data_IF_672847470427
#
_entry.id   IF_672847470427
#
_cell.length_a   1.000
_cell.length_b   1.000
_cell.length_c   1.000
_cell.angle_alpha   90.00
_cell.angle_beta   90.00
_cell.angle_gamma   90.00
#
_symmetry.space_group_name_H-M   'P 1'
#
loop_
_entity.id
_entity.type
_entity.pdbx_description
1 polymer ?
#
# COMPACT_ATOMS: atom_id res chain seq x y z
N UNK A 1 -14.34 17.32 7.08
CA UNK A 1 -13.12 16.89 6.90
C UNK A 1 -13.95 15.53 5.90
N UNK A 2 -13.74 15.24 4.49
CA UNK A 2 -14.03 13.86 4.23
C UNK A 2 -13.77 12.47 4.52
N UNK A 3 -14.63 11.85 5.07
CA UNK A 3 -15.11 10.12 5.27
C UNK A 3 -14.07 9.71 4.18
N UNK A 4 -12.65 8.36 4.71
CA UNK A 4 -12.41 7.98 3.73
C UNK A 4 -13.22 7.38 2.75
N UNK A 5 -14.62 6.72 3.12
CA UNK A 5 -15.30 6.56 1.72
C UNK A 5 -16.17 7.26 0.61
N UNK A 6 -15.89 8.73 0.62
CA UNK A 6 -16.16 9.69 0.26
C UNK A 6 -14.70 10.13 -0.37
N UNK A 7 -13.63 9.94 0.03
CA UNK A 7 -12.53 10.10 -0.65
C UNK A 7 -12.36 9.06 -1.93
N UNK A 8 -12.54 7.61 -1.32
CA UNK A 8 -12.37 6.51 -2.08
C UNK A 8 -13.32 6.81 -3.72
N UNK A 9 -14.69 7.31 -3.55
CA UNK A 9 -15.78 7.63 -4.55
C UNK A 9 -15.10 8.71 -5.24
N UNK A 10 -14.58 9.81 -5.16
CA UNK A 10 -14.02 10.73 -5.81
C UNK A 10 -12.71 10.53 -6.42
N UNK A 11 -12.35 9.84 -6.01
CA UNK A 11 -10.83 9.40 -6.71
C UNK A 11 -11.15 7.83 -7.87
N UNK A 12 -11.66 7.39 -7.15
CA UNK A 12 -11.98 6.56 -8.05
C UNK A 12 -13.45 6.96 -9.17
N UNK A 13 -13.69 8.41 -9.55
CA UNK A 13 -14.53 8.77 -10.41
C UNK A 13 -14.63 8.73 -11.92
N UNK A 14 -13.21 9.00 -12.15
CA UNK A 14 -12.37 8.70 -13.53
C UNK A 14 -11.71 7.14 -13.89
N UNK A 15 -11.73 6.61 -13.02
CA UNK A 15 -11.00 5.36 -12.67
C UNK A 15 -9.52 5.20 -12.96
N UNK A 16 -8.90 6.67 -12.75
CA UNK A 16 -7.33 6.41 -12.89
C UNK A 16 -6.88 7.19 -11.43
N UNK A 17 -5.96 6.94 -10.81
CA UNK A 17 -5.32 8.08 -9.87
C UNK A 17 -4.40 8.75 -10.52
N UNK A 18 -4.40 10.02 -10.56
CA UNK A 18 -3.54 11.13 -11.07
C UNK A 18 -2.36 12.06 -9.91
N UNK A 19 -1.64 12.54 -10.38
CA UNK A 19 -0.72 13.11 -8.98
C UNK A 19 -1.19 14.62 -8.58
N UNK A 20 -2.50 14.91 -8.46
CA UNK A 20 -3.47 15.68 -7.72
C UNK A 20 -3.55 14.69 -6.63
N UNK A 21 -4.76 13.86 -7.12
CA UNK A 21 -5.11 13.11 -6.41
C UNK A 21 -3.89 12.07 -5.39
N UNK A 22 -3.01 12.09 -5.53
CA UNK A 22 -1.56 11.19 -4.77
C UNK A 22 -1.43 12.27 -3.30
N UNK A 23 -1.66 13.80 -4.30
CA UNK A 23 -1.35 14.41 -3.13
C UNK A 23 -2.09 15.26 -2.26
N UNK A 24 -3.54 14.54 -2.50
CA UNK A 24 -4.99 14.92 -2.00
C UNK A 24 -4.65 13.45 -0.77
N UNK A 25 -4.38 12.52 -1.51
CA UNK A 25 -3.82 11.11 -0.29
C UNK A 25 -2.67 11.26 0.30
N UNK A 26 -1.87 11.78 -0.09
CA UNK A 26 -0.52 12.60 1.28
C UNK A 26 -0.95 13.68 2.23
N UNK A 27 -1.68 14.24 1.62
CA UNK A 27 -2.41 15.53 2.90
C UNK A 27 -3.13 15.23 3.63
N UNK A 28 -3.98 13.52 3.31
CA UNK A 28 -4.93 13.70 4.49
C UNK A 28 -4.34 12.04 5.22
N UNK A 29 -4.42 11.31 4.48
CA UNK A 29 -3.40 9.90 5.16
C UNK A 29 -2.60 10.33 6.13
N UNK A 30 -1.64 11.10 6.00
CA UNK A 30 0.01 11.90 6.60
C UNK A 30 -0.78 13.07 8.01
N UNK A 31 -2.06 13.21 7.71
CA UNK A 31 -2.41 14.12 8.47
C UNK A 31 -1.82 14.10 10.36
N UNK A 32 -1.75 12.53 10.83
CA UNK A 32 -1.08 12.03 12.02
C UNK A 32 0.03 12.06 12.09
N UNK A 33 0.96 12.15 10.21
CA UNK A 33 2.48 11.88 10.47
C UNK A 33 2.74 10.25 10.02
N UNK A 34 1.66 9.12 10.69
CA UNK A 34 1.79 7.79 10.04
C UNK A 34 0.94 6.80 9.45
N UNK A 35 1.23 6.34 8.76
CA UNK A 35 -0.02 5.25 8.05
C UNK A 35 -0.30 3.98 9.61
N UNK A 36 -2.25 4.18 9.45
CA UNK A 36 -2.49 3.30 10.63
C UNK A 36 -3.01 1.94 9.83
N UNK A 37 -3.23 0.89 10.16
CA UNK A 37 -4.15 -0.62 9.47
C UNK A 37 -5.05 0.04 8.47
N UNK A 38 -6.41 0.96 8.93
CA UNK A 38 -7.64 1.28 8.21
C UNK A 38 -6.98 2.04 7.28
N UNK A 39 -5.33 2.84 6.79
CA UNK A 39 -5.33 3.58 6.02
C UNK A 39 -4.80 3.01 5.22
N UNK A 40 -4.05 1.88 5.35
CA UNK A 40 -3.35 0.86 4.66
C UNK A 40 -4.37 0.35 4.02
N UNK A 41 -4.86 -0.29 4.47
CA UNK A 41 -6.66 -1.49 4.04
C UNK A 41 -7.03 -0.55 2.63
N UNK A 42 -7.21 0.65 3.06
CA UNK A 42 -7.74 1.99 2.50
C UNK A 42 -6.63 2.13 0.76
N UNK A 43 -5.41 1.61 1.14
CA UNK A 43 -4.62 2.21 0.19
C UNK A 43 -4.53 0.73 -1.25
N UNK A 44 -4.92 -0.81 -0.65
CA UNK A 44 -5.09 -1.63 -1.41
C UNK A 44 -6.08 -1.88 -1.82
N UNK A 45 -7.12 -1.50 -1.51
CA UNK A 45 -8.78 -1.27 -1.88
C UNK A 45 -8.36 -0.22 -2.73
N UNK A 46 -7.89 1.08 -2.84
CA UNK A 46 -7.36 1.60 -4.27
C UNK A 46 -6.90 1.36 -4.78
N UNK A 47 -5.62 0.41 -5.17
CA UNK A 47 -4.50 -0.13 -5.71
C UNK A 47 -5.42 -1.23 -6.59
N UNK A 48 -6.20 -2.45 -5.98
CA UNK A 48 -7.04 -2.66 -6.47
C UNK A 48 -8.01 -2.34 -7.65
N UNK A 49 -8.72 -1.14 -7.20
CA UNK A 49 -9.74 -0.92 -7.99
C UNK A 49 -9.06 -0.08 -9.31
N UNK A 50 -7.73 0.13 -9.26
CA UNK A 50 -7.13 1.13 -10.50
C UNK A 50 -5.89 0.34 -11.16
N UNK A 51 -6.13 -1.52 -10.78
CA UNK A 51 -5.13 -1.97 -11.35
C UNK A 51 -5.10 -2.42 -12.60
N UNK A 52 -4.08 -1.91 -13.22
CA UNK A 52 -3.99 -2.16 -14.87
C UNK A 52 -4.27 -0.82 -15.41
N UNK A 53 -4.50 -0.03 -14.90
CA UNK A 53 -5.12 1.67 -15.40
C UNK A 53 -4.01 2.12 -15.20
N UNK A 54 -4.17 3.49 -16.49
CA UNK A 54 -3.06 4.73 -17.12
C UNK A 54 -3.24 5.73 -15.80
N UNK A 55 -2.66 5.20 -14.66
CA UNK A 55 -2.58 5.84 -13.55
C UNK A 55 -0.94 6.76 -13.33
N UNK A 56 -0.85 7.77 -12.49
CA UNK A 56 0.52 8.72 -12.75
C UNK A 56 1.20 7.52 -12.17
N UNK A 57 2.60 7.88 -12.27
CA UNK A 57 3.60 7.02 -11.78
C UNK A 57 4.17 7.33 -10.04
N UNK A 58 3.76 8.41 -9.52
CA UNK A 58 3.65 8.80 -8.35
C UNK A 58 2.61 7.92 -7.56
N UNK A 59 1.53 7.57 -8.13
CA UNK A 59 0.80 6.61 -7.33
C UNK A 59 1.84 5.57 -6.56
N UNK A 60 2.28 5.05 -7.70
CA UNK A 60 2.85 3.60 -7.52
C UNK A 60 3.96 3.80 -6.27
N UNK A 61 4.63 5.34 -6.52
CA UNK A 61 5.79 5.48 -5.51
C UNK A 61 5.23 5.86 -4.58
N UNK A 62 4.26 6.18 -4.47
CA UNK A 62 3.47 6.66 -2.81
C UNK A 62 3.32 5.29 -2.45
N UNK A 63 2.41 4.84 -3.09
CA UNK A 63 1.52 2.86 -2.27
C UNK A 63 2.74 2.59 -2.27
N UNK A 64 3.75 2.16 -2.73
CA UNK A 64 5.10 1.54 -2.30
C UNK A 64 5.74 2.04 -0.48
N UNK A 65 5.87 3.19 -0.73
CA UNK A 65 6.57 4.21 0.45
C UNK A 65 5.58 3.92 1.54
N UNK A 66 4.06 4.47 1.39
CA UNK A 66 3.16 4.02 2.57
C UNK A 66 2.98 2.82 3.39
N UNK A 67 2.34 1.93 2.23
CA UNK A 67 2.73 0.35 2.69
C UNK A 67 4.13 -0.03 3.23
N UNK A 68 5.09 0.77 2.46
CA UNK A 68 6.78 0.26 3.72
C UNK A 68 6.80 0.72 4.74
N UNK A 69 6.47 1.84 5.47
CA UNK A 69 6.56 2.97 6.32
C UNK A 69 5.54 1.85 7.13
N UNK A 70 4.29 2.07 6.66
CA UNK A 70 3.34 1.38 8.09
C UNK A 70 3.83 -0.29 8.25
N UNK A 71 4.32 -1.29 7.47
CA UNK A 71 4.77 -2.67 7.25
C UNK A 71 6.49 -2.36 8.34
N UNK A 72 7.40 -1.74 8.47
CA UNK A 72 8.61 -1.64 8.88
C UNK A 72 8.95 -0.59 9.74
N UNK A 73 8.15 0.60 10.09
CA UNK A 73 8.22 1.41 10.98
C UNK A 73 7.66 1.13 12.44
N UNK A 74 7.20 0.26 12.89
CA UNK A 74 6.62 -0.21 13.72
C UNK A 74 7.40 -0.08 15.17
N UNK A 75 6.86 -0.43 16.05
CA UNK A 75 7.65 0.00 17.42
C UNK A 75 8.43 -1.45 18.17
N UNK A 76 7.82 -2.43 17.67
CA UNK A 76 7.44 -3.52 17.97
C UNK A 76 9.14 -4.40 17.63
N UNK A 77 9.23 -4.52 16.06
CA UNK A 77 10.16 -4.58 15.57
C UNK A 77 10.91 -3.73 14.23
N UNK A 78 11.03 -2.54 14.95
CA UNK A 78 11.41 -1.91 13.68
C UNK A 78 11.91 -2.52 12.23
N UNK A 79 11.72 -2.33 11.37
CA UNK A 79 12.88 -2.96 10.10
C UNK A 79 13.07 -4.53 9.70
N UNK A 80 11.92 -5.21 10.83
CA UNK A 80 12.22 -6.58 10.38
C UNK A 80 10.32 -6.68 10.22
N UNK A 81 10.22 -8.13 9.57
CA UNK A 81 8.64 -7.83 9.36
C UNK A 81 8.67 -9.50 10.01
N UNK A 82 7.71 -9.08 11.11
CA UNK A 82 6.80 -10.35 12.10
C UNK A 82 5.86 -10.84 11.65
N UNK A 83 5.27 -11.91 12.42
CA UNK A 83 4.07 -13.24 11.54
C UNK A 83 2.81 -12.73 11.34
N UNK A 84 2.81 -11.11 11.88
CA UNK A 84 1.08 -10.78 11.53
C UNK A 84 1.57 -9.88 10.66
N UNK A 85 2.60 -9.04 10.25
CA UNK A 85 2.40 -8.21 9.24
C UNK A 85 2.95 -9.03 7.52
N UNK A 86 3.46 -10.38 8.24
CA UNK A 86 3.69 -11.13 7.12
C UNK A 86 2.40 -11.69 6.67
N UNK A 87 1.42 -12.18 7.09
CA UNK A 87 0.74 -12.87 7.44
C UNK A 87 -0.82 -11.92 6.45
N UNK A 88 -0.05 -10.21 7.19
CA UNK A 88 -1.48 -9.44 6.43
C UNK A 88 -0.95 -8.99 4.86
N UNK A 89 0.22 -8.47 4.89
CA UNK A 89 0.68 -8.53 3.23
C UNK A 89 0.63 -9.52 2.78
N UNK A 90 0.64 -10.59 3.00
CA UNK A 90 0.27 -11.79 1.79
C UNK A 90 -1.48 -12.34 2.25
N UNK A 91 -1.62 -11.54 3.18
CA UNK A 91 -3.92 -11.59 2.60
C UNK A 91 -4.21 -10.67 1.91
N UNK A 92 -3.38 -9.26 2.06
CA UNK A 92 -3.77 -8.32 1.21
C UNK A 92 -3.76 -8.83 -0.20
N UNK A 93 -1.77 -9.00 -0.75
CA UNK A 93 -1.42 -9.23 -2.16
C UNK A 93 -2.45 -10.31 -2.66
N UNK A 94 -2.82 -11.61 -1.85
CA UNK A 94 -2.66 -12.86 -2.44
C UNK A 94 -4.51 -12.98 -2.45
N UNK A 95 -5.43 -11.59 -1.81
CA UNK A 95 -6.57 -11.84 -1.80
C UNK A 95 -7.17 -11.41 -3.15
N UNK A 96 -6.91 -11.34 -3.77
CA UNK A 96 -7.77 -10.61 -5.41
C UNK A 96 -7.09 -11.80 -6.33
N UNK A 97 -5.99 -12.63 -5.95
CA UNK A 97 -6.14 -13.75 -6.45
C UNK A 97 -5.16 -13.94 -7.70
N UNK A 98 -4.01 -12.29 -7.75
CA UNK A 98 -3.11 -11.55 -8.64
C UNK A 98 -2.59 -10.84 -7.78
N UNK A 99 -1.48 -11.14 -8.05
CA UNK A 99 0.08 -10.18 -7.60
C UNK A 99 0.39 -9.33 -9.24
N UNK A 100 -0.36 -7.74 -8.90
CA UNK A 100 0.08 -7.50 -9.87
C UNK A 100 1.72 -6.47 -10.00
N UNK A 101 2.02 -5.20 -10.46
CA UNK A 101 3.27 -5.19 -11.12
C UNK A 101 3.42 -4.40 -10.09
N UNK A 102 2.48 -3.50 -9.14
CA UNK A 102 2.38 -2.32 -8.01
C UNK A 102 3.27 -3.36 -6.81
N UNK A 103 2.81 -4.31 -6.52
CA UNK A 103 2.56 -4.96 -5.59
C UNK A 103 3.86 -6.11 -5.69
N UNK A 104 3.87 -6.53 -6.71
CA UNK A 104 5.38 -6.83 -6.97
C UNK A 104 5.98 -6.36 -6.71
N UNK A 105 6.43 -4.93 -7.73
CA UNK A 105 7.69 -3.55 -6.62
C UNK A 105 7.23 -3.25 -5.20
N UNK A 106 6.20 -3.39 -4.36
CA UNK A 106 6.13 -3.28 -3.46
C UNK A 106 6.86 -4.49 -2.26
N UNK A 107 6.36 -5.71 -2.71
CA UNK A 107 7.51 -6.79 -2.07
C UNK A 107 9.07 -6.29 -2.10
N UNK A 108 9.41 -6.69 -3.87
CA UNK A 108 10.90 -6.35 -4.32
C UNK A 108 11.41 -5.08 -3.46
N UNK A 109 10.48 -3.85 -3.01
CA UNK A 109 11.06 -2.95 -2.02
C UNK A 109 11.39 -3.21 -0.53
N UNK A 110 10.08 -3.96 -0.08
CA UNK A 110 10.35 -4.31 1.25
C UNK A 110 11.19 -4.99 1.17
N UNK A 111 11.42 -6.37 0.60
CA UNK A 111 12.77 -7.36 0.71
C UNK A 111 14.14 -6.43 0.64
N UNK A 112 14.31 -5.52 -0.04
CA UNK A 112 15.29 -4.72 -0.11
C UNK A 112 16.07 -4.04 0.77
N UNK A 113 14.61 -3.72 1.75
CA UNK A 113 14.91 -2.36 3.26
C UNK A 113 14.67 -3.37 4.26
N UNK A 114 14.28 -4.19 4.64
CA UNK A 114 13.97 -4.86 5.71
C UNK A 114 15.16 -6.39 6.02
N UNK A 115 15.29 -6.21 7.21
CA UNK A 115 15.96 -7.22 7.92
C UNK A 115 16.06 -8.60 7.79
N UNK A 116 15.06 -8.88 7.56
CA UNK A 116 14.28 -10.59 7.09
C UNK A 116 13.65 -10.02 6.29
N UNK A 117 12.82 -11.18 5.38
CA UNK A 117 11.97 -11.15 4.12
C UNK A 117 11.16 -12.71 4.32
N UNK A 118 10.33 -12.81 5.13
CA UNK A 118 9.64 -14.19 5.47
C UNK A 118 9.01 -14.95 4.10
N UNK A 119 9.22 -16.26 3.98
CA UNK A 119 9.22 -17.36 3.30
C UNK A 119 7.70 -16.84 2.43
N UNK A 120 6.60 -17.22 3.32
CA UNK A 120 5.36 -16.79 2.87
C UNK A 120 5.21 -15.80 1.44
N UNK A 121 5.96 -14.68 1.83
CA UNK A 121 5.69 -13.23 1.02
C UNK A 121 6.92 -13.68 -0.33
N UNK A 122 8.17 -14.82 -0.46
CA UNK A 122 9.13 -14.87 -1.26
C UNK A 122 8.18 -15.80 -2.24
N UNK A 123 6.82 -16.28 -1.50
CA UNK A 123 6.21 -17.36 -2.24
C UNK A 123 5.55 -16.86 -3.58
N UNK A 124 5.23 -15.48 -3.15
CA UNK A 124 4.12 -13.94 -3.88
C UNK A 124 5.23 -13.65 -5.19
N UNK A 125 6.46 -13.63 -5.27
CA UNK A 125 7.55 -13.28 -6.11
C UNK A 125 7.94 -13.77 -7.77
#
# INVERSE_FOLDING_TARGET
MKTLEELKKDLLADGIIDANEVKELEDVLYEDGVIDKDEADFLFDLNDAVTGKANDPSWEDFFIKAITSFVLDDETSPGEIDDDEAQYLYDKIKGDGQVDGTEKALLLNIKSKSKNFPKILEELL
#
